data_IF_680001818037
#
_entry.id   IF_680001818037
#
_cell.length_a   1.000
_cell.length_b   1.000
_cell.length_c   1.000
_cell.angle_alpha   90.00
_cell.angle_beta   90.00
_cell.angle_gamma   90.00
#
_symmetry.space_group_name_H-M   'P 1'
#
loop_
_entity.id
_entity.type
_entity.pdbx_description
1 polymer ?
#
# COMPACT_ATOMS: atom_id res chain seq x y z
N UNK A 1 -11.57 3.01 -35.20
CA UNK A 1 -10.81 4.30 -35.00
C UNK A 1 -10.97 4.87 -33.58
N UNK A 2 -10.07 4.91 -32.93
CA UNK A 2 -10.15 5.69 -31.68
C UNK A 2 -9.89 6.87 -31.83
N UNK A 3 -10.27 7.70 -31.27
CA UNK A 3 -10.41 9.50 -31.19
C UNK A 3 -9.16 9.35 -30.23
N UNK A 4 -8.12 10.30 -30.98
CA UNK A 4 -7.04 10.82 -29.85
C UNK A 4 -7.89 11.61 -28.64
N UNK A 5 -7.43 10.70 -27.34
CA UNK A 5 -7.77 11.89 -26.10
C UNK A 5 -6.77 13.10 -25.95
N UNK A 6 -7.71 14.30 -25.81
CA UNK A 6 -7.65 15.40 -25.28
C UNK A 6 -6.44 15.61 -24.29
N UNK A 7 -5.44 15.95 -24.34
CA UNK A 7 -4.33 15.58 -23.66
C UNK A 7 -4.88 16.83 -22.69
N UNK A 8 -5.73 18.03 -22.88
CA UNK A 8 -6.09 18.73 -21.67
C UNK A 8 -7.48 18.15 -21.23
N UNK A 9 -8.02 17.38 -20.98
CA UNK A 9 -8.85 16.59 -20.20
C UNK A 9 -8.15 15.69 -19.50
N UNK A 10 -7.26 14.82 -19.45
CA UNK A 10 -6.54 13.84 -18.33
C UNK A 10 -6.72 14.59 -17.08
N UNK A 11 -7.68 14.43 -16.14
CA UNK A 11 -7.33 14.86 -14.58
C UNK A 11 -6.34 14.60 -13.97
N UNK A 12 -5.08 13.66 -14.43
CA UNK A 12 -3.79 13.13 -14.21
C UNK A 12 -2.93 13.99 -15.41
N UNK A 13 -2.84 14.80 -15.90
CA UNK A 13 -1.97 15.67 -16.59
C UNK A 13 -0.80 16.41 -15.68
N UNK A 14 -1.48 17.01 -14.95
CA UNK A 14 -0.37 17.68 -13.25
C UNK A 14 -0.37 16.35 -12.28
N UNK A 15 0.83 15.60 -13.21
CA UNK A 15 1.00 14.96 -11.72
C UNK A 15 1.87 15.48 -10.52
N UNK A 16 1.21 14.46 -9.34
CA UNK A 16 1.69 15.37 -8.14
C UNK A 16 3.20 15.91 -7.68
N UNK A 17 4.26 15.22 -8.55
CA UNK A 17 5.67 15.66 -8.75
C UNK A 17 5.72 17.07 -9.01
N UNK A 18 5.07 17.60 -9.54
CA UNK A 18 4.98 19.06 -9.73
C UNK A 18 5.09 19.90 -8.45
N UNK A 19 4.93 19.92 -7.02
CA UNK A 19 4.63 20.46 -6.55
C UNK A 19 5.26 19.33 -5.08
N UNK A 20 5.97 20.18 -4.09
CA UNK A 20 6.71 19.66 -2.73
C UNK A 20 5.88 18.84 -2.28
N UNK A 21 4.59 19.37 -2.34
CA UNK A 21 3.32 18.79 -1.36
C UNK A 21 3.04 17.46 -2.03
N UNK A 22 2.38 17.28 -3.02
CA UNK A 22 2.24 16.21 -3.86
C UNK A 22 3.36 15.35 -3.81
N UNK A 23 4.64 15.34 -4.13
CA UNK A 23 6.00 14.46 -4.25
C UNK A 23 5.56 14.07 -2.71
N UNK A 24 5.86 14.73 -1.93
CA UNK A 24 5.76 14.48 -0.05
C UNK A 24 4.90 13.07 -0.15
N UNK A 25 3.29 13.77 -0.85
CA UNK A 25 2.43 12.45 -0.58
C UNK A 25 2.16 11.30 -1.14
N UNK A 26 2.95 11.23 -2.38
CA UNK A 26 3.24 9.79 -2.76
C UNK A 26 4.30 9.46 -1.85
N UNK A 27 4.96 9.99 -1.45
CA UNK A 27 6.25 9.24 -0.44
C UNK A 27 5.73 8.56 0.59
N UNK A 28 4.60 9.29 1.60
CA UNK A 28 4.16 8.94 2.74
C UNK A 28 3.84 7.49 2.60
N UNK A 29 3.89 6.53 1.50
CA UNK A 29 3.51 5.12 2.09
C UNK A 29 4.97 4.40 2.17
N UNK A 30 6.12 5.48 3.05
CA UNK A 30 7.29 4.61 3.48
C UNK A 30 6.91 5.26 4.84
N UNK A 31 7.64 4.10 5.78
CA UNK A 31 7.43 4.71 7.18
C UNK A 31 7.99 5.97 7.51
N UNK A 32 9.32 5.46 7.06
CA UNK A 32 10.74 6.34 7.83
C UNK A 32 10.11 8.07 7.22
N UNK A 33 9.41 8.18 6.16
CA UNK A 33 9.27 9.10 6.00
C UNK A 33 7.76 10.00 5.87
N UNK A 34 6.67 8.86 6.06
CA UNK A 34 5.93 9.17 6.91
C UNK A 34 5.98 9.71 8.64
N UNK A 35 6.76 8.55 9.18
CA UNK A 35 7.59 9.24 10.46
C UNK A 35 7.91 10.70 10.70
N UNK A 36 9.20 10.97 9.97
CA UNK A 36 9.65 12.25 9.76
C UNK A 36 8.43 13.14 9.44
N UNK A 37 7.89 13.23 8.32
CA UNK A 37 6.84 14.46 7.95
C UNK A 37 5.88 14.24 9.57
N UNK A 38 5.12 13.58 9.82
CA UNK A 38 4.22 13.67 10.77
C UNK A 38 5.34 14.68 11.99
N UNK A 39 6.59 13.89 12.74
CA UNK A 39 7.25 14.26 13.38
C UNK A 39 7.80 15.92 13.06
N UNK A 40 8.02 16.62 11.50
CA UNK A 40 8.13 17.68 10.92
C UNK A 40 6.47 19.13 11.01
N UNK A 41 5.30 17.87 11.33
CA UNK A 41 4.08 18.73 11.28
C UNK A 41 3.85 18.85 12.54
N UNK A 42 4.44 18.17 14.17
CA UNK A 42 4.24 18.41 15.18
C UNK A 42 5.05 19.53 15.07
N UNK A 43 5.81 19.95 14.88
CA UNK A 43 7.13 21.24 15.19
C UNK A 43 6.72 22.38 14.35
N UNK A 44 5.96 22.21 13.40
CA UNK A 44 5.03 23.69 12.70
C UNK A 44 4.26 24.86 13.98
N UNK A 45 4.80 26.02 13.55
CA UNK A 45 3.81 27.06 14.35
C UNK A 45 2.12 26.93 13.78
N UNK A 46 1.59 26.73 14.86
CA UNK A 46 -0.01 26.44 14.52
C UNK A 46 -0.73 27.84 13.79
N UNK A 47 -0.19 28.42 13.42
CA UNK A 47 -0.44 29.16 12.11
C UNK A 47 -0.64 28.85 11.16
N UNK A 48 0.26 28.11 10.89
CA UNK A 48 0.75 27.55 9.29
C UNK A 48 -0.39 26.67 8.80
N UNK A 49 -0.77 25.69 9.66
CA UNK A 49 -2.13 24.68 9.31
C UNK A 49 -3.42 25.24 9.30
N UNK A 50 -3.32 26.56 9.86
CA UNK A 50 -4.56 27.46 10.03
C UNK A 50 -4.80 27.93 8.37
N UNK A 51 -3.26 28.94 8.17
CA UNK A 51 -3.61 29.41 6.81
C UNK A 51 -3.99 28.74 5.89
N UNK A 52 -3.17 26.99 5.69
CA UNK A 52 -2.82 26.44 4.80
C UNK A 52 -4.34 25.37 4.55
N UNK A 53 -5.06 25.55 5.52
CA UNK A 53 -6.54 24.73 5.97
C UNK A 53 -7.45 24.98 4.68
N UNK A 54 -7.66 25.75 3.82
CA UNK A 54 -8.10 25.76 2.57
C UNK A 54 -7.26 25.33 1.37
N UNK A 55 -6.17 25.43 1.09
CA UNK A 55 -5.88 25.05 -0.08
C UNK A 55 -5.84 23.78 -0.51
N UNK A 56 -5.82 23.42 -1.64
CA UNK A 56 -7.04 22.17 -1.72
C UNK A 56 -5.51 20.78 -1.86
N UNK A 57 -4.33 21.35 -2.19
CA UNK A 57 -2.93 20.34 -2.29
C UNK A 57 -2.64 20.41 -0.81
N UNK A 58 -3.04 21.56 0.53
CA UNK A 58 -2.63 20.95 1.73
C UNK A 58 -3.70 19.66 2.17
N UNK A 59 -4.97 19.70 2.02
CA UNK A 59 -5.77 19.41 2.09
C UNK A 59 -5.77 17.77 1.91
N UNK A 60 -5.53 17.67 -0.02
CA UNK A 60 -4.85 16.39 -0.21
C UNK A 60 -4.06 15.60 0.40
N UNK A 61 -3.11 16.44 0.62
CA UNK A 61 -1.69 15.89 1.63
C UNK A 61 -1.96 15.51 2.60
N UNK A 62 -3.01 16.21 3.80
CA UNK A 62 -3.43 15.81 5.09
C UNK A 62 -4.28 14.79 5.20
N UNK A 63 -5.22 15.01 4.14
CA UNK A 63 -6.13 13.46 4.33
C UNK A 63 -5.51 12.33 3.93
N UNK A 64 -4.52 12.44 3.04
CA UNK A 64 -3.45 11.27 3.26
C UNK A 64 -3.11 10.86 4.18
N UNK A 65 -2.14 11.62 4.17
CA UNK A 65 -1.24 11.97 6.08
C UNK A 65 -2.10 10.81 6.92
N UNK A 66 -3.50 11.10 7.30
CA UNK A 66 -4.78 10.87 7.74
C UNK A 66 -4.84 9.42 7.72
N UNK A 67 -4.69 8.85 5.87
CA UNK A 67 -5.25 7.48 5.57
C UNK A 67 -3.71 6.55 5.60
N UNK A 68 -2.39 7.19 5.73
CA UNK A 68 -1.22 6.41 6.48
C UNK A 68 -1.29 6.31 8.00
N UNK A 69 -1.88 7.27 8.81
CA UNK A 69 -1.85 6.94 10.28
C UNK A 69 -2.50 5.75 10.14
N UNK A 70 -4.11 6.15 9.90
CA UNK A 70 -4.78 4.58 10.29
C UNK A 70 -4.02 3.39 9.75
N UNK A 71 -3.50 3.71 8.83
CA UNK A 71 -2.65 2.25 8.28
C UNK A 71 -1.43 2.00 8.91
N UNK A 72 -0.58 2.75 9.60
CA UNK A 72 0.78 2.58 10.46
C UNK A 72 0.40 3.01 12.54
N UNK A 73 -1.23 3.27 12.73
CA UNK A 73 -1.08 3.48 13.49
C UNK A 73 -2.32 2.41 14.54
N UNK A 74 -2.58 1.36 13.38
CA UNK A 74 -2.79 0.14 13.66
C UNK A 74 -1.63 -0.94 14.31
N UNK A 75 -1.22 -1.27 15.23
CA UNK A 75 -0.60 -1.47 16.01
C UNK A 75 0.06 -2.90 14.53
N UNK A 76 1.63 -2.80 14.59
CA UNK A 76 2.42 -3.72 13.64
C UNK A 76 2.38 -5.04 14.06
N UNK A 77 1.16 -5.58 14.67
CA UNK A 77 1.44 -6.91 15.09
C UNK A 77 0.12 -7.49 14.03
N UNK A 78 -0.39 -6.39 13.50
CA UNK A 78 -1.91 -6.55 12.63
C UNK A 78 -1.16 -6.50 11.26
N UNK A 79 0.17 -6.71 10.57
CA UNK A 79 0.18 -6.43 9.53
C UNK A 79 -0.56 -8.11 8.45
N UNK A 80 -1.51 -7.05 7.50
CA UNK A 80 -2.20 -8.10 6.98
C UNK A 80 -1.21 -9.25 6.41
N UNK A 81 -1.48 -10.54 7.09
CA UNK A 81 -0.84 -11.66 6.48
C UNK A 81 -0.86 -12.06 5.04
N UNK A 82 0.15 -11.98 4.43
CA UNK A 82 0.15 -12.22 3.28
C UNK A 82 0.43 -13.73 3.04
N UNK A 83 -0.49 -14.35 1.51
CA UNK A 83 -0.33 -15.40 1.59
C UNK A 83 -0.80 -15.89 -0.09
N UNK A 84 0.53 -16.58 -1.00
CA UNK A 84 0.20 -16.32 -2.73
C UNK A 84 -0.26 -18.07 -2.28
N UNK A 85 -0.57 -18.46 -1.66
CA UNK A 85 -1.65 -20.06 -1.23
C UNK A 85 -2.92 -19.65 -2.22
N UNK A 86 -3.56 -19.68 -3.35
CA UNK A 86 -4.27 -19.53 -4.07
C UNK A 86 -5.69 -20.40 -3.38
N UNK A 87 -5.29 -21.21 -3.10
CA UNK A 87 -6.20 -22.24 -2.28
C UNK A 87 -6.69 -21.95 -0.44
N UNK A 88 -6.15 -20.80 -0.51
CA UNK A 88 -5.98 -20.33 0.98
C UNK A 88 -7.14 -20.79 2.13
N UNK A 89 -7.98 -19.94 1.17
CA UNK A 89 -9.71 -19.89 1.59
C UNK A 89 -10.47 -21.11 1.62
N UNK A 90 -10.06 -21.96 0.65
CA UNK A 90 -11.00 -23.26 0.14
C UNK A 90 -10.40 -24.11 1.58
N UNK A 91 -9.06 -24.11 1.97
CA UNK A 91 -8.06 -24.80 3.21
C UNK A 91 -8.98 -24.58 4.55
N UNK A 92 -10.06 -23.78 4.58
CA UNK A 92 -10.29 -23.48 6.20
C UNK A 92 -9.67 -23.16 7.47
N UNK A 93 -8.02 -22.49 6.44
CA UNK A 93 -6.94 -22.18 7.89
C UNK A 93 -7.33 -21.05 8.16
N UNK A 94 -7.82 -20.79 9.51
CA UNK A 94 -7.76 -19.61 9.90
C UNK A 94 -6.64 -19.21 11.16
N UNK A 95 -5.62 -18.13 10.39
CA UNK A 95 -4.57 -17.66 11.43
C UNK A 95 -5.06 -17.49 12.41
N UNK A 96 -4.08 -17.52 13.44
CA UNK A 96 -3.98 -16.41 14.80
C UNK A 96 -3.77 -14.90 14.19
N UNK A 97 -4.00 -14.23 14.70
CA UNK A 97 -3.61 -12.67 13.89
C UNK A 97 -2.66 -12.37 13.92
N UNK A 98 -1.78 -13.16 15.13
CA UNK A 98 0.04 -12.86 15.04
C UNK A 98 0.92 -13.91 14.40
N UNK A 99 0.11 -14.45 13.08
CA UNK A 99 0.62 -15.45 12.51
C UNK A 99 1.63 -14.34 11.41
N UNK A 100 2.86 -14.52 11.58
CA UNK A 100 4.17 -13.66 10.42
C UNK A 100 4.13 -14.63 9.17
N UNK A 101 3.71 -14.04 8.36
CA UNK A 101 4.16 -14.51 6.89
C UNK A 101 5.46 -14.55 6.77
N UNK A 102 5.99 -15.99 6.58
CA UNK A 102 6.94 -16.19 5.81
C UNK A 102 7.29 -16.19 4.58
N UNK A 103 8.76 -16.15 3.79
CA UNK A 103 9.10 -16.65 2.74
C UNK A 103 9.25 -17.60 1.97
N UNK A 104 8.98 -18.10 0.97
CA UNK A 104 9.58 -19.34 0.29
C UNK A 104 11.09 -18.99 0.27
N UNK A 105 12.24 -19.84 1.22
CA UNK A 105 13.62 -20.02 1.50
C UNK A 105 14.30 -20.04 -0.10
N UNK A 106 13.82 -20.61 -0.90
CA UNK A 106 14.47 -20.49 -2.27
C UNK A 106 14.61 -19.21 -3.03
N UNK A 107 13.45 -19.23 -3.51
CA UNK A 107 12.83 -17.82 -4.38
C UNK A 107 12.73 -16.37 -3.85
N UNK A 108 12.38 -16.97 -2.81
CA UNK A 108 12.10 -15.32 -1.46
C UNK A 108 10.78 -14.66 -2.11
N UNK A 109 10.44 -14.98 -3.34
CA UNK A 109 9.48 -14.07 -3.77
C UNK A 109 7.83 -14.87 -3.54
N UNK A 110 7.67 -15.93 -3.22
CA UNK A 110 6.41 -16.36 -2.69
C UNK A 110 6.73 -15.67 -1.03
N UNK A 111 5.34 -16.13 -0.67
CA UNK A 111 5.12 -15.15 1.12
C UNK A 111 3.90 -16.53 0.85
N UNK A 112 4.03 -17.14 2.05
CA UNK A 112 2.69 -17.80 3.19
C UNK A 112 2.58 -17.28 4.31
N UNK A 113 1.45 -17.46 4.85
CA UNK A 113 1.08 -17.49 5.97
C UNK A 113 1.06 -18.35 7.10
N UNK A 114 1.56 -19.29 6.28
CA UNK A 114 1.61 -20.42 7.59
C UNK A 114 2.70 -21.62 6.60
N UNK A 115 3.53 -22.39 7.23
CA UNK A 115 4.33 -23.72 6.55
C UNK A 115 3.19 -24.83 5.78
N UNK A 116 1.74 -24.72 6.22
CA UNK A 116 1.09 -25.76 5.89
C UNK A 116 0.28 -25.38 4.41
N UNK A 117 0.01 -23.96 4.34
CA UNK A 117 -0.02 -22.82 3.13
C UNK A 117 1.32 -23.28 2.38
N UNK A 118 2.59 -23.37 2.30
CA UNK A 118 3.43 -23.29 1.74
C UNK A 118 3.29 -24.97 1.15
N UNK A 119 3.14 -25.71 1.64
CA UNK A 119 3.33 -27.13 1.33
C UNK A 119 2.02 -27.65 0.37
N UNK A 120 0.76 -27.18 1.00
CA UNK A 120 -0.10 -27.37 -0.10
C UNK A 120 0.26 -26.41 -1.28
N UNK A 121 0.44 -25.33 -1.28
CA UNK A 121 0.98 -24.71 -2.87
C UNK A 121 2.08 -25.38 -3.51
N UNK A 122 2.92 -26.10 -2.37
CA UNK A 122 4.19 -26.74 -3.35
C UNK A 122 4.27 -27.59 -4.69
N UNK A 123 3.09 -28.39 -4.49
CA UNK A 123 2.51 -29.04 -5.75
C UNK A 123 2.98 -28.21 -6.94
N UNK A 124 2.57 -26.61 -7.00
CA UNK A 124 2.25 -26.36 -8.31
C UNK A 124 3.26 -24.92 -7.91
N UNK A 125 3.66 -24.36 -6.81
CA UNK A 125 4.69 -23.57 -6.40
C UNK A 125 6.43 -24.40 -7.20
N UNK A 126 6.51 -25.51 -7.08
CA UNK A 126 7.42 -25.92 -7.04
C UNK A 126 7.89 -25.90 -8.41
N UNK A 127 7.56 -25.78 -9.75
CA UNK A 127 7.55 -25.99 -11.32
C UNK A 127 7.89 -24.10 -11.60
N UNK A 128 7.42 -23.06 -10.86
CA UNK A 128 7.89 -21.83 -10.81
C UNK A 128 9.00 -21.06 -10.15
N UNK A 129 9.17 -22.06 -8.87
CA UNK A 129 9.89 -21.45 -7.94
C UNK A 129 11.62 -20.67 -8.48
N UNK A 130 12.22 -21.77 -9.63
CA UNK A 130 13.66 -21.24 -10.40
C UNK A 130 13.33 -20.05 -11.22
N UNK A 131 12.08 -20.49 -11.60
CA UNK A 131 11.88 -19.30 -12.74
C UNK A 131 11.59 -17.53 -11.80
N UNK A 132 11.10 -17.65 -10.35
CA UNK A 132 10.56 -16.45 -9.47
C UNK A 132 11.66 -15.91 -9.16
N UNK A 133 12.77 -16.94 -8.74
CA UNK A 133 14.13 -16.89 -8.12
C UNK A 133 14.89 -15.62 -9.05
N UNK A 134 15.24 -15.67 -10.27
CA UNK A 134 15.73 -15.52 -11.56
C UNK A 134 14.88 -13.84 -11.50
N UNK A 135 13.42 -14.02 -11.47
CA UNK A 135 13.23 -12.49 -11.80
C UNK A 135 13.00 -11.84 -10.58
N UNK A 136 13.08 -12.64 -9.43
CA UNK A 136 13.79 -11.76 -8.05
C UNK A 136 15.07 -11.01 -8.36
N UNK A 137 15.95 -11.57 -8.85
CA UNK A 137 17.20 -11.01 -8.91
C UNK A 137 17.25 -10.01 -10.13
N UNK A 138 16.80 -10.29 -11.13
CA UNK A 138 16.55 -8.95 -12.33
C UNK A 138 15.82 -7.37 -11.69
N UNK A 139 14.53 -8.13 -11.24
CA UNK A 139 14.13 -7.03 -10.31
C UNK A 139 14.57 -5.94 -9.39
N UNK A 140 15.96 -6.68 -8.47
CA UNK A 140 16.26 -6.34 -7.63
C UNK A 140 17.64 -5.59 -8.20
N UNK A 141 18.43 -5.89 -9.44
CA UNK A 141 19.01 -4.88 -10.03
C UNK A 141 18.43 -3.77 -10.68
N UNK A 142 17.27 -4.09 -11.25
CA UNK A 142 16.71 -2.66 -11.59
C UNK A 142 15.81 -1.80 -10.41
N UNK A 143 15.91 -2.48 -9.04
CA UNK A 143 15.34 -1.51 -8.03
C UNK A 143 13.87 -1.59 -7.81
N UNK A 144 13.46 -2.63 -9.06
CA UNK A 144 11.33 -2.74 -9.19
C UNK A 144 11.67 -3.62 -7.89
N UNK A 145 11.90 -4.43 -7.36
CA UNK A 145 12.00 -5.48 -5.83
C UNK A 145 11.47 -4.92 -4.98
N UNK A 146 9.92 -5.20 -4.29
CA UNK A 146 9.39 -4.69 -3.29
C UNK A 146 9.33 -6.16 -2.24
N UNK A 147 9.91 -5.57 -0.97
CA UNK A 147 10.09 -6.59 -0.21
C UNK A 147 8.48 -7.22 0.61
N UNK A 148 8.16 -8.20 0.82
CA UNK A 148 6.92 -8.73 1.56
C UNK A 148 6.53 -7.71 2.33
N UNK A 149 7.40 -7.37 3.54
CA UNK A 149 7.15 -6.21 4.58
C UNK A 149 6.11 -4.94 3.45
N UNK A 150 7.21 -4.68 2.54
CA UNK A 150 6.49 -3.82 1.97
C UNK A 150 5.45 -3.92 1.29
N UNK A 151 5.13 -4.63 0.44
CA UNK A 151 4.17 -4.98 0.14
C UNK A 151 2.87 -5.67 0.90
N UNK A 152 3.05 -5.80 1.91
CA UNK A 152 2.49 -6.15 3.11
C UNK A 152 2.17 -5.27 3.77
N UNK A 153 2.97 -3.87 3.44
CA UNK A 153 2.28 -2.12 3.98
C UNK A 153 1.38 -1.52 3.04
N UNK A 154 1.90 -1.85 1.64
CA UNK A 154 1.22 -0.94 0.38
C UNK A 154 -0.54 -1.07 0.31
N UNK A 155 -0.45 -3.07 0.64
CA UNK A 155 -1.77 -3.42 1.12
C UNK A 155 -2.23 -2.67 2.32
N UNK A 156 -2.00 -2.91 3.20
CA UNK A 156 -2.41 -1.62 4.51
C UNK A 156 -2.95 -0.61 4.11
N UNK A 157 -2.37 0.09 3.84
CA UNK A 157 -2.69 1.67 2.93
C UNK A 157 -3.96 1.37 2.08
N UNK A 158 -3.52 0.82 1.00
CA UNK A 158 -4.60 0.06 0.12
C UNK A 158 -5.96 0.17 0.90
N UNK A 159 -6.36 -0.86 1.74
CA UNK A 159 -7.34 -1.42 2.36
C UNK A 159 -7.68 -0.22 3.48
N UNK A 160 -6.99 0.97 3.66
CA UNK A 160 -7.21 2.13 4.49
C UNK A 160 -7.56 3.10 3.91
N UNK A 161 -7.66 2.78 2.50
CA UNK A 161 -7.89 4.10 1.49
C UNK A 161 -9.19 3.93 0.74
N UNK A 162 -9.38 2.27 0.74
CA UNK A 162 -10.81 1.67 0.41
C UNK A 162 -11.92 2.16 1.26
N UNK A 163 -11.72 1.96 3.20
CA UNK A 163 -12.22 1.91 3.73
C UNK A 163 -12.65 3.40 3.80
N UNK A 164 -11.91 4.13 3.75
CA UNK A 164 -12.28 6.08 3.69
C UNK A 164 -12.94 6.22 2.65
N UNK A 165 -12.64 5.69 1.25
CA UNK A 165 -13.45 5.91 0.39
C UNK A 165 -14.75 5.18 0.58
N UNK A 166 -15.17 4.35 0.74
CA UNK A 166 -16.27 3.96 1.01
C UNK A 166 -17.39 4.91 2.55
N UNK A 167 -16.36 4.85 3.05
CA UNK A 167 -17.03 6.06 4.72
C UNK A 167 -17.09 7.24 3.60
N UNK A 168 -16.79 7.94 3.19
CA UNK A 168 -16.85 9.27 2.38
C UNK A 168 -18.25 8.99 1.27
N UNK A 169 -17.97 7.22 0.70
CA UNK A 169 -19.25 7.64 -0.37
C UNK A 169 -20.88 7.60 0.13
N UNK A 170 -20.96 8.08 0.98
CA UNK A 170 -22.61 7.81 1.55
C UNK A 170 -23.54 8.06 0.49
N UNK A 171 -24.63 7.38 0.74
CA UNK A 171 -25.81 7.09 -0.33
C UNK A 171 -26.52 8.44 -1.29
N UNK A 172 -25.67 8.51 -2.59
CA UNK A 172 -26.14 9.68 -3.37
C UNK A 172 -27.50 9.76 -3.48
N UNK A 173 -28.56 9.30 -2.79
CA UNK A 173 -30.11 9.09 -2.77
C UNK A 173 -29.88 10.12 -1.78
N UNK A 174 -28.69 11.00 -0.57
CA UNK A 174 -29.18 11.73 0.27
C UNK A 174 -28.83 13.09 -0.19
N UNK A 175 -28.81 13.09 -1.24
CA UNK A 175 -28.02 14.72 -1.65
C UNK A 175 -29.17 15.07 -3.24
N UNK A 176 -30.65 14.56 -3.02
CA UNK A 176 -31.81 15.04 -3.88
C UNK A 176 -32.96 15.10 -2.82
#
# INVERSE_FOLDING_TARGET
MLHPLDPQSDPFHEWPTRSPLGALTVMLYHPTIYDAVSSALTRLPQSIPTRLSSHPKWLAFIRFKEICERAYGSTPRNMTSLCDNLQHSTMGVTHPDDARSAQCSQCCSAVYCSPQCQQHDWKIHRDECGARYIDRIYQRADRAWFSHRTRGMLLQLLQAFLEDFCDNFQDPREAL
#
